data_IF_964828003109
#
_entry.id   IF_964828003109
#
_cell.length_a   1.000
_cell.length_b   1.000
_cell.length_c   1.000
_cell.angle_alpha   90.00
_cell.angle_beta   90.00
_cell.angle_gamma   90.00
#
_symmetry.space_group_name_H-M   'P 1'
#
loop_
_entity.id
_entity.type
_entity.pdbx_description
1 polymer ?
#
# COMPACT_ATOMS: atom_id res chain seq x y z
N UNK A 1 -13.58 1.51 -16.86
CA UNK A 1 -14.20 0.63 -17.73
C UNK A 1 -15.01 -0.64 -16.20
N UNK A 2 -14.60 -0.76 -15.34
CA UNK A 2 -14.72 -1.58 -14.55
C UNK A 2 -14.12 -1.29 -12.75
N UNK A 3 -15.51 -0.37 -12.24
CA UNK A 3 -14.73 0.09 -11.28
C UNK A 3 -15.37 -1.07 -10.15
N UNK A 4 -16.19 -1.78 -10.40
CA UNK A 4 -16.50 -2.78 -9.41
C UNK A 4 -15.04 -3.87 -9.21
N UNK A 5 -14.88 -4.15 -10.42
CA UNK A 5 -13.35 -5.09 -9.65
C UNK A 5 -12.49 -4.41 -9.37
N UNK A 6 -11.93 -3.18 -9.77
CA UNK A 6 -11.14 -1.97 -8.98
C UNK A 6 -11.55 -1.92 -7.31
N UNK A 7 -12.54 -2.05 -7.42
CA UNK A 7 -13.09 -1.83 -5.59
C UNK A 7 -13.13 -2.96 -5.02
N UNK A 8 -13.39 -4.10 -5.55
CA UNK A 8 -13.41 -5.61 -5.06
C UNK A 8 -11.94 -5.82 -5.08
N UNK A 9 -10.77 -5.69 -5.88
CA UNK A 9 -9.50 -6.06 -5.80
C UNK A 9 -8.88 -5.18 -4.42
N UNK A 10 -8.92 -3.87 -4.55
CA UNK A 10 -8.68 -2.64 -3.65
C UNK A 10 -8.94 -3.06 -2.04
N UNK A 11 -10.11 -3.64 -1.98
CA UNK A 11 -10.55 -4.11 -0.80
C UNK A 11 -9.94 -5.27 -0.07
N UNK A 12 -9.81 -6.21 -1.43
CA UNK A 12 -9.28 -7.53 -1.11
C UNK A 12 -7.59 -7.33 -0.52
N UNK A 13 -6.81 -6.41 -0.91
CA UNK A 13 -5.71 -5.96 -0.58
C UNK A 13 -5.39 -5.48 0.95
N UNK A 14 -6.40 -4.37 0.98
CA UNK A 14 -6.69 -4.04 2.37
C UNK A 14 -7.20 -4.92 3.38
N UNK A 15 -7.93 -5.86 3.43
CA UNK A 15 -8.03 -6.90 4.02
C UNK A 15 -6.74 -7.90 4.16
N UNK A 16 -5.88 -7.86 2.98
CA UNK A 16 -4.66 -8.56 3.84
C UNK A 16 -3.84 -8.16 4.46
N UNK A 17 -3.77 -6.72 4.07
CA UNK A 17 -2.60 -5.88 5.40
C UNK A 17 -3.35 -5.99 6.75
N UNK A 18 -5.08 -6.18 7.14
CA UNK A 18 -5.69 -6.52 8.17
C UNK A 18 -5.02 -8.26 8.79
N UNK A 19 -4.90 -8.78 8.18
CA UNK A 19 -4.85 -10.35 8.27
C UNK A 19 -3.28 -10.32 8.39
N UNK A 20 -2.61 -9.79 7.95
CA UNK A 20 -0.94 -9.85 8.01
C UNK A 20 -0.97 -8.66 9.39
N UNK A 21 -1.58 -8.20 9.39
CA UNK A 21 -1.32 -7.24 11.20
C UNK A 21 -2.12 -8.52 11.96
N UNK A 22 -2.84 -9.06 12.17
CA UNK A 22 -3.82 -9.95 13.52
C UNK A 22 -2.79 -11.01 13.39
N UNK A 23 -1.85 -11.47 12.04
CA UNK A 23 -1.28 -12.73 12.10
C UNK A 23 -0.10 -12.84 11.38
N UNK A 24 1.14 -12.31 11.69
CA UNK A 24 2.13 -12.01 10.47
C UNK A 24 2.70 -13.37 10.07
N UNK A 25 2.70 -14.35 10.99
CA UNK A 25 3.44 -15.66 11.00
C UNK A 25 2.69 -16.57 9.94
N UNK A 26 1.26 -16.30 10.15
CA UNK A 26 0.24 -17.11 9.22
C UNK A 26 0.49 -16.68 7.97
N UNK A 27 0.79 -15.31 7.53
CA UNK A 27 0.68 -14.86 6.47
C UNK A 27 1.99 -15.16 5.89
N UNK A 28 3.32 -14.68 6.85
CA UNK A 28 4.56 -15.23 5.99
C UNK A 28 4.27 -16.83 5.47
N UNK A 29 3.81 -17.54 6.07
CA UNK A 29 3.60 -19.00 5.82
C UNK A 29 3.24 -19.35 4.39
N UNK A 30 1.97 -18.68 4.75
CA UNK A 30 0.78 -18.64 3.11
C UNK A 30 1.80 -17.72 1.89
N UNK A 31 2.27 -17.00 2.76
CA UNK A 31 3.36 -16.34 1.38
C UNK A 31 4.44 -17.06 0.97
N UNK A 32 5.31 -17.64 1.64
CA UNK A 32 6.56 -18.57 1.01
C UNK A 32 6.24 -19.87 0.77
N UNK A 33 4.93 -20.49 1.21
CA UNK A 33 4.41 -21.59 0.16
C UNK A 33 3.77 -21.34 -1.25
N UNK A 34 3.31 -19.99 -1.59
CA UNK A 34 3.14 -19.02 -2.91
C UNK A 34 4.47 -19.11 -3.69
N UNK A 35 5.05 -18.34 -3.11
CA UNK A 35 6.68 -18.05 -3.62
C UNK A 35 7.70 -19.42 -3.55
N UNK A 36 7.88 -19.73 -3.97
CA UNK A 36 8.95 -21.15 -3.73
C UNK A 36 10.08 -20.92 -3.25
N UNK A 37 10.40 -19.45 -3.44
CA UNK A 37 11.92 -18.84 -3.87
C UNK A 37 12.51 -18.71 -2.83
N UNK A 38 11.23 -18.41 -1.57
CA UNK A 38 11.15 -17.86 -0.30
C UNK A 38 10.84 -19.11 0.63
N UNK A 39 10.80 -20.25 0.72
CA UNK A 39 10.76 -21.24 1.28
C UNK A 39 12.09 -21.40 1.96
N UNK A 40 11.75 -21.79 3.56
CA UNK A 40 12.61 -21.69 4.71
C UNK A 40 13.28 -20.34 5.25
N UNK A 41 12.38 -19.35 4.49
CA UNK A 41 12.73 -17.67 5.54
C UNK A 41 11.36 -17.26 5.74
N UNK A 42 10.43 -18.23 6.48
CA UNK A 42 9.33 -18.14 6.76
C UNK A 42 9.81 -16.87 8.38
N UNK A 43 10.70 -16.78 8.83
CA UNK A 43 10.92 -15.88 10.02
C UNK A 43 11.63 -14.36 9.76
N UNK A 44 11.80 -14.48 8.71
CA UNK A 44 12.57 -13.62 7.56
C UNK A 44 11.21 -12.48 7.19
N UNK A 45 10.41 -13.48 6.49
CA UNK A 45 9.60 -12.53 6.02
C UNK A 45 8.41 -12.00 6.99
N UNK A 46 7.97 -12.89 8.08
CA UNK A 46 7.41 -12.17 9.09
C UNK A 46 7.86 -11.10 9.62
N UNK A 47 9.14 -11.40 9.89
CA UNK A 47 9.91 -9.73 10.53
C UNK A 47 9.54 -8.54 9.14
N UNK A 48 9.42 -8.51 7.95
CA UNK A 48 9.33 -7.86 6.81
C UNK A 48 7.95 -7.31 7.04
N UNK A 49 7.24 -8.15 6.77
CA UNK A 49 5.69 -7.61 7.12
C UNK A 49 5.08 -7.27 8.15
N UNK A 50 5.68 -7.53 9.61
CA UNK A 50 5.49 -6.92 10.86
C UNK A 50 5.93 -5.68 10.73
N UNK A 51 7.11 -5.51 10.37
CA UNK A 51 8.03 -3.99 9.79
C UNK A 51 7.05 -2.91 8.68
N UNK A 52 6.45 -3.74 8.18
CA UNK A 52 5.68 -2.73 6.82
C UNK A 52 4.25 -2.21 7.90
N UNK A 53 3.63 -3.22 8.45
CA UNK A 53 2.07 -3.16 8.96
C UNK A 53 2.74 -2.15 10.27
N UNK A 54 4.06 -1.78 11.05
CA UNK A 54 4.06 -1.49 12.13
C UNK A 54 4.87 0.11 11.83
N UNK A 55 5.27 -0.02 10.56
CA UNK A 55 6.04 1.73 9.90
C UNK A 55 5.76 2.30 9.36
N UNK A 56 4.66 1.47 8.06
CA UNK A 56 4.51 2.05 6.66
C UNK A 56 3.11 2.14 6.07
N UNK A 57 2.31 0.66 6.89
CA UNK A 57 0.80 1.19 6.54
C UNK A 57 -0.10 1.22 8.21
N UNK A 58 0.46 1.89 8.99
CA UNK A 58 -0.54 2.15 10.20
C UNK A 58 -1.51 3.03 9.99
N UNK A 59 -2.56 2.97 10.37
CA UNK A 59 -3.88 3.89 10.32
C UNK A 59 -3.45 5.16 11.27
N UNK A 60 -3.84 6.21 10.69
CA UNK A 60 -3.61 7.36 10.87
C UNK A 60 -4.67 8.33 11.42
N UNK A 61 -4.95 9.04 12.07
CA UNK A 61 -6.20 9.66 12.63
C UNK A 61 -6.71 10.29 10.86
N UNK A 62 -7.47 10.49 10.81
CA UNK A 62 -8.29 11.68 9.07
C UNK A 62 -7.14 10.94 7.96
N UNK A 63 -6.34 9.75 8.00
CA UNK A 63 -6.38 8.80 6.48
C UNK A 63 -6.92 7.56 6.62
N UNK A 64 -7.70 7.53 5.89
CA UNK A 64 -8.34 5.91 5.91
C UNK A 64 -7.18 5.10 5.47
N UNK A 65 -6.81 3.78 5.72
CA UNK A 65 -5.61 2.50 5.39
C UNK A 65 -5.88 2.75 3.67
N UNK A 66 -4.94 2.90 2.91
CA UNK A 66 -4.88 3.06 1.70
C UNK A 66 -4.94 4.44 0.91
N UNK A 67 -5.84 4.94 1.82
CA UNK A 67 -5.92 6.45 1.24
C UNK A 67 -4.52 7.26 0.80
N UNK A 68 -4.71 8.03 -0.57
CA UNK A 68 -3.52 9.04 -0.75
C UNK A 68 -4.25 10.37 0.03
N UNK A 69 -2.97 11.09 0.30
CA UNK A 69 -3.14 12.13 1.19
C UNK A 69 -2.93 13.38 0.08
N UNK A 70 -3.86 13.93 -0.50
CA UNK A 70 -3.79 15.18 -1.58
C UNK A 70 -2.29 15.92 -1.18
N UNK A 71 -2.07 16.52 0.10
CA UNK A 71 -0.79 17.67 0.21
C UNK A 71 0.09 16.99 0.19
N UNK A 72 0.72 15.68 0.71
CA UNK A 72 1.49 14.41 0.42
C UNK A 72 1.47 14.54 -0.76
N UNK A 73 0.72 13.81 -1.91
CA UNK A 73 1.49 13.96 -3.87
C UNK A 73 1.32 15.52 -4.14
N UNK A 74 0.74 16.67 -3.72
CA UNK A 74 1.37 17.83 -4.25
C UNK A 74 2.91 18.48 -3.87
N UNK A 75 3.00 17.79 -2.70
CA UNK A 75 4.69 18.42 -2.33
C UNK A 75 5.43 17.09 -2.98
N UNK A 76 5.36 15.62 -3.50
CA UNK A 76 5.82 14.86 -4.21
C UNK A 76 6.04 15.35 -5.51
N UNK A 77 5.39 15.68 -5.80
CA UNK A 77 4.75 16.22 -7.79
C UNK A 77 5.95 17.59 -7.66
N UNK A 78 5.56 18.81 -6.58
CA UNK A 78 6.52 20.31 -6.86
C UNK A 78 8.02 19.71 -6.10
N UNK A 79 8.72 18.29 -5.60
CA UNK A 79 9.92 17.92 -5.45
C UNK A 79 10.73 17.31 -7.01
N UNK A 80 9.41 16.57 -7.60
CA UNK A 80 10.02 15.68 -8.51
C UNK A 80 10.24 17.54 -10.27
N UNK A 81 9.34 18.28 -9.67
CA UNK A 81 9.59 19.31 -10.95
C UNK A 81 10.80 20.21 -10.64
N UNK A 82 11.15 20.31 -8.97
CA UNK A 82 12.23 21.18 -8.52
C UNK A 82 13.72 20.47 -8.62
N UNK A 83 13.84 19.29 -9.04
CA UNK A 83 14.53 18.36 -9.25
C UNK A 83 14.73 17.87 -10.57
N UNK A 84 14.09 18.54 -11.38
CA UNK A 84 14.08 18.51 -12.86
C UNK A 84 13.95 17.08 -13.35
N UNK A 85 13.13 15.82 -12.26
CA UNK A 85 12.39 14.23 -12.45
C UNK A 85 11.86 14.54 -13.24
N UNK A 86 10.65 15.61 -13.61
CA UNK A 86 9.33 15.39 -14.20
C UNK A 86 9.45 16.74 -15.04
N UNK A 87 8.76 17.07 -16.18
CA UNK A 87 9.07 18.39 -16.32
C UNK A 87 7.36 19.15 -16.58
N UNK A 88 6.79 18.48 -16.45
CA UNK A 88 5.13 19.16 -16.36
C UNK A 88 4.51 18.56 -15.05
N UNK A 89 4.42 19.36 -14.80
CA UNK A 89 3.05 19.57 -13.44
C UNK A 89 1.36 19.05 -14.02
N UNK A 90 0.91 18.33 -13.41
CA UNK A 90 -0.37 18.06 -13.55
C UNK A 90 -1.45 18.27 -12.49
N UNK A 91 -2.43 18.28 -12.67
CA UNK A 91 -3.91 18.58 -11.69
C UNK A 91 -3.55 17.66 -10.28
N UNK A 92 -3.58 18.01 -8.92
CA UNK A 92 -2.95 16.64 -8.09
C UNK A 92 -4.32 15.63 -8.29
N UNK A 93 -5.57 15.93 -8.28
CA UNK A 93 -6.31 14.74 -8.33
C UNK A 93 -6.24 14.49 -9.43
N UNK A 94 -6.02 13.96 -10.86
CA UNK A 94 -6.13 13.37 -11.63
C UNK A 94 -4.73 12.39 -11.11
N UNK A 95 -3.76 12.83 -10.35
CA UNK A 95 -2.34 12.17 -10.09
C UNK A 95 -3.27 10.57 -9.15
N UNK A 96 -4.35 10.70 -8.30
CA UNK A 96 -4.68 9.40 -7.51
C UNK A 96 -6.06 9.55 -7.66
N UNK A 97 -6.91 8.35 -6.72
CA UNK A 97 -8.23 8.30 -6.89
C UNK A 97 -8.48 7.84 -5.32
N UNK A 98 -9.31 8.07 -4.25
CA UNK A 98 -9.66 7.20 -3.04
C UNK A 98 -11.09 6.76 -3.45
N UNK A 99 -11.87 6.57 -4.14
CA UNK A 99 -12.72 6.46 -4.85
C UNK A 99 -12.98 5.05 -4.10
N UNK A 100 -12.25 4.13 -4.23
CA UNK A 100 -12.10 2.64 -3.94
C UNK A 100 -11.59 2.14 -2.45
N UNK A 101 -11.51 3.10 -1.44
CA UNK A 101 -10.66 2.86 -0.09
C UNK A 101 -12.19 2.76 0.61
N UNK A 102 -12.58 1.50 1.11
CA UNK A 102 -14.00 1.74 2.02
C UNK A 102 -13.14 0.32 2.49
#
# INVERSE_FOLDING_TARGET
ERPEVVRGFVGAVLKAIDDIVADPAQAAKEYTAAVPQHAGKEAEIEAIMRAYAEKVYPEAPNQPRGSFDPERIAAVQKFYIDAGIVTTAVPVEDLYTNDFVQ
#
